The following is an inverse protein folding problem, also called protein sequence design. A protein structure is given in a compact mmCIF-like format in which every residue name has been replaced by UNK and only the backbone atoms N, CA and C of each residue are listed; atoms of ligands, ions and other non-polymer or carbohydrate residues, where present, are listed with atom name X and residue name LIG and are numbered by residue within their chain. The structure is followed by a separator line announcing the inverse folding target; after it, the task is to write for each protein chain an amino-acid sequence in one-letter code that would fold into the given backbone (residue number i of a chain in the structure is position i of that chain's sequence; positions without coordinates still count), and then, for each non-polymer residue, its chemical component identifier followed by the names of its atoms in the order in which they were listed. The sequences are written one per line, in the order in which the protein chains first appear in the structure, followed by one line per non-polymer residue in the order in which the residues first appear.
data_IF_308128434144
#
_entry.id   IF_308128434144
#
_cell.length_a   1.000
_cell.length_b   1.000
_cell.length_c   1.000
_cell.angle_alpha   90.00
_cell.angle_beta   90.00
_cell.angle_gamma   90.00
#
_symmetry.space_group_name_H-M   'P 1'
#
loop_
_entity.id
_entity.type
_entity.pdbx_description
1 polymer ?
#
# COMPACT_ATOMS: atom_id res chain seq x y z
N UNK A 1 0.14 14.41 0.98
CA UNK A 1 0.47 13.49 0.68
C UNK A 1 -0.18 12.93 -0.61
N UNK A 2 0.13 12.32 -1.65
CA UNK A 2 -0.50 11.27 -3.09
C UNK A 2 0.31 10.07 -2.52
N UNK A 3 -0.29 9.06 -2.68
CA UNK A 3 -0.46 7.61 -2.69
C UNK A 3 -0.93 7.29 -4.26
N UNK A 4 0.31 6.77 -4.94
CA UNK A 4 0.05 5.90 -6.23
C UNK A 4 -0.90 3.86 -5.39
N UNK A 5 -1.73 4.02 -5.67
CA UNK A 5 -2.35 2.89 -5.19
C UNK A 5 -1.53 1.56 -5.62
N UNK A 6 -1.18 1.34 -6.41
CA UNK A 6 -0.32 0.03 -7.12
C UNK A 6 0.90 -0.10 -6.77
N UNK A 7 1.70 1.25 -6.10
CA UNK A 7 2.72 1.23 -5.40
C UNK A 7 2.60 1.17 -3.68
N UNK A 8 1.05 1.65 -3.64
CA UNK A 8 1.36 0.96 -1.69
C UNK A 8 0.71 -0.32 -1.52
N UNK A 9 0.10 -0.80 -2.77
CA UNK A 9 0.07 -2.51 -2.70
C UNK A 9 1.12 -3.44 -2.81
N UNK A 10 2.24 -2.82 -3.92
CA UNK A 10 3.68 -4.06 -3.59
C UNK A 10 4.10 -3.79 -3.04
N UNK A 11 4.08 -2.80 -1.50
CA UNK A 11 4.32 -2.11 -0.37
C UNK A 11 3.86 -3.00 0.86
N UNK A 12 2.83 -3.77 0.44
CA UNK A 12 1.93 -4.56 1.46
C UNK A 12 2.42 -5.24 2.43
N UNK A 13 2.50 -4.94 3.65
CA UNK A 13 3.39 -5.63 4.70
C UNK A 13 3.10 -7.01 5.52
N UNK A 14 1.96 -7.43 4.70
CA UNK A 14 1.51 -8.38 5.28
C UNK A 14 2.24 -9.94 4.57
N UNK A 15 2.06 -10.79 5.91
CA UNK A 15 2.92 -12.56 5.88
C UNK A 15 3.00 -12.89 4.34
N UNK A 16 1.73 -12.89 3.92
CA UNK A 16 2.06 -13.14 2.17
C UNK A 16 2.30 -12.51 1.02
N UNK A 17 3.01 -11.16 1.63
CA UNK A 17 3.49 -10.31 0.51
C UNK A 17 5.07 -9.95 1.19
N UNK A 18 5.79 -10.25 2.87
CA UNK A 18 6.49 -10.61 2.87
C UNK A 18 7.77 -11.61 3.37
N UNK A 19 8.61 -11.52 3.48
CA UNK A 19 9.38 -13.11 4.20
C UNK A 19 9.20 -12.41 5.84
N UNK A 20 8.60 -12.85 6.52
CA UNK A 20 8.09 -12.55 8.42
C UNK A 20 8.94 -12.89 9.22
N UNK A 21 9.98 -12.93 8.97
CA UNK A 21 11.43 -12.89 9.59
C UNK A 21 12.50 -12.05 9.17
N UNK A 22 12.80 -11.60 7.96
CA UNK A 22 13.76 -10.37 7.01
C UNK A 22 12.91 -9.35 6.95
N UNK A 23 11.82 -9.05 6.97
CA UNK A 23 10.92 -7.58 6.32
C UNK A 23 11.17 -7.82 4.54
N UNK A 24 11.41 -8.78 3.88
CA UNK A 24 11.96 -8.73 2.64
C UNK A 24 10.73 -8.80 1.65
N UNK A 25 10.38 -8.22 0.51
CA UNK A 25 9.49 -8.20 0.07
C UNK A 25 9.78 -9.38 -0.47
N UNK A 26 8.50 -10.50 -0.65
CA UNK A 26 8.40 -12.32 -1.50
C UNK A 26 7.20 -11.31 -2.86
N UNK A 27 6.48 -10.33 -2.71
CA UNK A 27 5.34 -10.43 -3.51
C UNK A 27 5.82 -9.94 -4.63
N UNK A 28 5.65 -10.88 -5.94
CA UNK A 28 5.91 -10.74 -7.44
C UNK A 28 5.25 -9.00 -7.91
N UNK A 29 5.56 -8.30 -7.98
CA UNK A 29 5.43 -6.89 -8.36
C UNK A 29 4.61 -7.11 -9.66
N UNK A 30 4.65 -7.44 -10.59
CA UNK A 30 3.48 -7.95 -11.78
C UNK A 30 2.29 -8.70 -11.31
N UNK A 31 2.55 -9.07 -10.14
CA UNK A 31 0.73 -9.57 -9.76
C UNK A 31 0.21 -8.74 -9.22
N UNK A 32 0.46 -7.48 -9.35
CA UNK A 32 -0.39 -6.45 -8.96
C UNK A 32 -0.52 -5.46 -10.16
N UNK A 33 -1.94 -5.57 -10.10
CA UNK A 33 -2.36 -4.68 -11.51
C UNK A 33 -2.72 -3.20 -11.02
N UNK A 34 -2.26 -1.92 -12.01
CA UNK A 34 -2.42 -1.17 -12.00
C UNK A 34 -3.69 -0.36 -11.43
N UNK A 35 -4.42 -1.23 -12.06
CA UNK A 35 -6.03 -0.85 -11.69
C UNK A 35 -6.89 -1.35 -10.54
N UNK A 36 -5.55 -1.78 -9.69
CA UNK A 36 -5.85 -2.03 -8.04
C UNK A 36 -5.99 -0.53 -7.22
N UNK A 37 -7.06 -0.90 -6.56
CA UNK A 37 -7.60 0.36 -5.52
C UNK A 37 -8.17 -0.40 -4.23
N UNK A 38 -7.90 0.60 -3.06
CA UNK A 38 -8.75 0.39 -2.14
C UNK A 38 -10.49 0.41 -2.38
N UNK A 39 -10.94 -0.92 -1.78
CA UNK A 39 -12.43 -0.55 -1.71
C UNK A 39 -12.95 -0.30 -0.33
N UNK A 40 -12.13 -0.79 0.63
CA UNK A 40 -12.31 0.12 2.21
C UNK A 40 -11.42 0.42 2.47
N UNK A 41 -10.77 1.58 3.64
CA UNK A 41 -9.77 1.94 4.58
C UNK A 41 -10.31 1.80 5.78
N UNK A 42 -9.53 1.00 7.25
CA UNK A 42 -9.48 1.34 8.51
C UNK A 42 -8.82 1.55 9.10
N UNK A 43 -9.18 2.90 10.33
CA UNK A 43 -7.83 2.69 11.30
C UNK A 43 -7.82 2.07 12.36
N UNK A 44 -6.33 1.67 12.26
CA UNK A 44 -6.35 0.18 13.44
C UNK A 44 -5.33 1.45 14.09
N UNK A 45 -6.15 0.98 15.49
CA UNK A 45 -5.61 1.64 16.46
C UNK A 45 -4.68 2.91 16.53
N UNK A 46 -4.20 3.50 16.87
CA UNK A 46 -3.37 4.87 16.77
C UNK A 46 -2.12 4.96 16.06
N UNK A 47 -1.71 3.69 15.35
CA UNK A 47 -0.38 3.29 14.48
C UNK A 47 -0.16 2.91 13.03
N UNK A 48 -1.64 2.50 12.22
CA UNK A 48 -2.04 2.36 11.26
C UNK A 48 -2.79 2.44 10.66
N UNK A 49 -3.33 2.16 9.35
CA UNK A 49 -4.35 1.64 8.48
C UNK A 49 -4.18 0.76 7.43
N UNK A 50 -5.41 -0.15 7.68
CA UNK A 50 -5.89 -1.65 6.85
C UNK A 50 -5.94 -0.81 5.50
N UNK A 51 -5.58 -1.40 4.50
CA UNK A 51 -6.45 -1.17 2.98
C UNK A 51 -7.40 -2.74 2.83
N UNK A 52 -7.99 -2.38 2.21
CA UNK A 52 -9.10 -3.68 1.73
C UNK A 52 -9.10 -3.52 0.47
N UNK A 53 -8.54 -4.23 -0.01
CA UNK A 53 -8.22 -4.07 -1.70
C UNK A 53 -9.42 -4.60 -2.83
N UNK A 54 -9.28 -4.12 -4.09
CA UNK A 54 -9.85 -5.09 -4.91
C UNK A 54 -9.56 -6.60 -5.38
N UNK A 55 -8.66 -6.59 -5.11
CA UNK A 55 -7.91 -7.88 -4.93
C UNK A 55 -7.89 -8.92 -4.16
N UNK A 56 -8.45 -8.93 -3.35
CA UNK A 56 -8.83 -9.43 -1.81
C UNK A 56 -8.19 -9.50 -0.82
N UNK A 57 -7.01 -8.58 -1.09
CA UNK A 57 -6.01 -8.50 0.04
C UNK A 57 -6.79 -7.64 1.46
N UNK A 58 -6.33 -7.80 2.45
CA UNK A 58 -6.95 -6.77 3.50
C UNK A 58 -6.25 -7.05 5.08
N UNK A 59 -4.84 -8.20 4.80
CA UNK A 59 -4.70 -7.71 6.17
C UNK A 59 -3.52 -7.27 6.45
N UNK A 60 -2.98 -6.47 5.42
CA UNK A 60 -1.72 -5.72 5.71
C UNK A 60 -1.72 -4.21 6.96
N UNK A 61 -1.15 -4.01 7.56
CA UNK A 61 -1.19 -2.89 8.58
C UNK A 61 -0.28 -2.23 8.26
N UNK A 62 -0.23 -1.00 7.87
CA UNK A 62 0.55 -0.02 6.67
C UNK A 62 0.59 1.30 8.18
N UNK A 63 2.00 1.25 8.66
CA UNK A 63 2.38 1.74 9.80
C UNK A 63 2.16 3.59 8.95
N UNK A 64 1.73 4.32 10.36
CA UNK A 64 2.01 5.52 9.46
C UNK A 64 3.44 6.06 9.16
N UNK A 65 4.40 5.77 9.93
CA UNK A 65 5.67 5.83 9.51
C UNK A 65 6.24 5.28 7.68
N UNK A 66 5.25 4.41 7.32
CA UNK A 66 5.49 3.70 6.25
C UNK A 66 4.80 4.38 5.55
N UNK A 67 3.53 4.61 5.31
CA UNK A 67 2.62 5.74 4.63
C UNK A 67 3.93 7.01 4.70
N UNK A 68 4.42 7.87 5.64
CA UNK A 68 4.98 8.41 5.01
C UNK A 68 6.35 8.70 4.40
N UNK A 69 6.53 7.47 4.30
CA UNK A 69 8.12 7.11 3.40
C UNK A 69 7.48 6.82 2.60
N UNK A 70 6.32 6.39 1.85
CA UNK A 70 6.14 6.16 0.34
C UNK A 70 4.94 7.27 -0.21
N UNK A 71 4.47 8.41 0.46
CA UNK A 71 4.06 9.12 -0.52
C UNK A 71 4.43 10.24 -0.81
N UNK A 72 4.22 11.04 -1.94
CA UNK A 72 4.83 11.71 -2.42
C UNK A 72 4.33 13.14 -1.68
N UNK A 73 5.36 14.56 -1.48
CA UNK A 73 4.48 16.00 -1.56
C UNK A 73 3.31 16.28 -2.23
N UNK A 74 2.29 16.95 -1.89
CA UNK A 74 1.90 17.77 -3.04
C UNK A 74 1.92 18.99 -3.72
N UNK A 75 3.10 18.31 -5.04
CA UNK A 75 3.55 19.42 -5.59
C UNK A 75 3.45 19.20 -7.36
N UNK A 76 2.67 19.05 -8.21
CA UNK A 76 2.74 19.93 -9.68
C UNK A 76 1.77 19.37 -10.31
N UNK A 77 1.21 20.02 -11.63
CA UNK A 77 -0.27 20.24 -11.83
C UNK A 77 -0.25 18.49 -12.76
N UNK A 78 -1.41 18.09 -13.26
CA UNK A 78 -1.81 16.41 -13.67
C UNK A 78 -1.86 16.66 -15.16
N UNK A 79 -0.53 16.10 -15.14
CA UNK A 79 -0.51 15.34 -16.72
C UNK A 79 -1.98 14.53 -16.83
N UNK A 80 -2.87 15.52 -17.75
CA UNK A 80 -3.75 14.84 -18.45
C UNK A 80 -3.46 13.73 -19.63
N UNK A 81 -3.22 12.32 -19.31
CA UNK A 81 -3.52 11.78 -20.82
C UNK A 81 -4.58 11.03 -21.51
#
# INVERSE_FOLDING_TARGET
MRYNTATLRRKCPCASCIHEWTGEQILDPLSVLETVKPVRIEPVGRYALRFHWNDRHDTGLYTFDLLRSLGEPESSPRKND
#
